data_IF_582252670374
#
_entry.id   IF_582252670374
#
_cell.length_a   1.000
_cell.length_b   1.000
_cell.length_c   1.000
_cell.angle_alpha   90.00
_cell.angle_beta   90.00
_cell.angle_gamma   90.00
#
_symmetry.space_group_name_H-M   'P 1'
#
loop_
_entity.id
_entity.type
_entity.pdbx_description
1 polymer ?
#
# COMPACT_ATOMS: atom_id res chain seq x y z
N UNK A 1 38.54 -36.46 77.54
CA UNK A 1 37.35 -35.21 77.05
C UNK A 1 37.88 -34.84 76.06
N UNK A 2 37.12 -34.98 74.48
CA UNK A 2 37.68 -34.63 73.28
C UNK A 2 36.35 -33.72 72.93
N UNK A 3 36.28 -32.32 73.17
CA UNK A 3 35.57 -31.08 72.56
C UNK A 3 35.44 -31.34 70.90
N UNK A 4 34.77 -31.76 70.21
CA UNK A 4 34.34 -31.31 68.62
C UNK A 4 33.76 -29.70 68.69
N UNK A 5 34.62 -29.16 67.85
CA UNK A 5 33.67 -27.49 67.40
C UNK A 5 32.98 -28.03 66.07
N UNK A 6 32.00 -27.80 66.17
CA UNK A 6 31.16 -27.66 64.89
C UNK A 6 31.40 -26.50 64.38
N UNK A 7 31.75 -25.84 63.20
CA UNK A 7 31.67 -24.76 62.43
C UNK A 7 30.42 -24.83 61.88
N UNK A 8 29.64 -23.93 61.84
CA UNK A 8 28.57 -23.38 61.11
C UNK A 8 28.84 -22.93 59.84
N UNK A 9 28.83 -23.03 58.28
CA UNK A 9 29.12 -22.58 57.69
C UNK A 9 27.83 -22.16 57.38
N UNK A 10 27.23 -20.59 57.25
CA UNK A 10 26.15 -19.90 57.14
C UNK A 10 26.41 -19.34 55.48
N UNK A 11 25.57 -19.89 54.76
CA UNK A 11 25.98 -19.53 52.98
C UNK A 11 24.82 -18.26 52.86
N UNK A 12 25.29 -17.28 52.58
CA UNK A 12 24.97 -16.14 52.15
C UNK A 12 24.73 -16.16 50.74
N UNK A 13 22.97 -16.02 50.39
CA UNK A 13 22.61 -16.24 49.19
C UNK A 13 22.24 -14.85 48.83
N UNK A 14 23.42 -14.23 47.83
CA UNK A 14 23.28 -12.94 47.52
C UNK A 14 22.08 -12.71 46.09
N UNK A 15 20.60 -13.05 46.13
CA UNK A 15 19.89 -12.45 45.19
C UNK A 15 19.65 -11.01 44.91
N UNK A 16 20.65 -10.99 43.28
CA UNK A 16 21.11 -10.19 42.78
C UNK A 16 19.45 -9.57 41.85
N UNK A 17 18.87 -8.94 42.59
CA UNK A 17 17.77 -8.09 42.19
C UNK A 17 17.75 -7.51 41.00
N UNK A 18 17.51 -7.29 39.34
CA UNK A 18 17.73 -7.00 38.41
C UNK A 18 16.23 -6.32 38.21
N UNK A 19 16.66 -4.71 38.44
CA UNK A 19 15.52 -3.96 38.58
C UNK A 19 15.65 -3.69 36.91
N UNK A 20 14.51 -4.42 35.74
CA UNK A 20 14.21 -3.89 35.06
C UNK A 20 13.75 -2.63 34.77
N UNK A 21 14.32 -1.53 34.85
CA UNK A 21 13.67 -0.15 34.30
C UNK A 21 12.81 -0.19 33.63
N UNK A 22 11.37 -0.42 33.20
CA UNK A 22 10.25 -0.50 32.26
C UNK A 22 10.41 0.93 31.72
N UNK A 23 10.41 0.78 30.43
CA UNK A 23 10.96 2.31 29.70
C UNK A 23 9.38 3.46 29.63
N UNK A 24 9.89 4.43 30.41
CA UNK A 24 8.54 5.42 30.61
C UNK A 24 7.59 5.45 29.00
N UNK A 25 6.53 5.19 28.86
CA UNK A 25 5.79 5.36 27.95
C UNK A 25 5.67 6.61 27.24
N UNK A 26 6.05 6.42 26.06
CA UNK A 26 6.33 8.00 25.42
C UNK A 26 5.21 8.40 25.27
N UNK A 27 4.85 10.06 25.16
CA UNK A 27 3.55 10.18 24.49
C UNK A 27 3.37 10.22 23.23
N UNK A 28 2.56 9.75 22.41
CA UNK A 28 2.83 9.98 20.87
C UNK A 28 2.77 11.42 20.51
N UNK A 29 3.34 11.70 19.36
CA UNK A 29 3.70 12.61 18.53
C UNK A 29 2.21 13.47 17.81
N UNK A 30 1.79 14.29 17.94
CA UNK A 30 1.13 15.66 17.69
C UNK A 30 1.25 15.56 16.39
N UNK A 31 0.36 15.10 15.52
CA UNK A 31 0.14 14.75 13.89
C UNK A 31 -0.60 16.18 13.62
N UNK A 32 -0.92 17.07 12.50
CA UNK A 32 -2.23 17.40 12.01
C UNK A 32 -2.80 16.47 11.45
N UNK A 33 -4.04 16.22 11.14
CA UNK A 33 -4.59 14.88 10.65
C UNK A 33 -4.84 15.68 8.95
N UNK A 34 -4.46 16.69 8.72
CA UNK A 34 -5.27 17.38 7.81
C UNK A 34 -6.40 18.01 7.76
N UNK A 35 -6.92 19.06 6.41
CA UNK A 35 -8.31 19.21 6.90
C UNK A 35 -9.00 19.18 5.29
N UNK A 36 -9.87 18.67 4.68
CA UNK A 36 -10.92 18.58 3.64
C UNK A 36 -9.71 18.39 2.65
N UNK A 37 -9.15 17.16 2.78
CA UNK A 37 -8.42 16.28 1.91
C UNK A 37 -7.06 16.88 1.38
N UNK A 38 -6.61 17.22 2.40
CA UNK A 38 -4.99 17.66 2.57
C UNK A 38 -4.10 16.41 3.38
N UNK A 39 -3.01 16.74 2.90
CA UNK A 39 -2.19 15.10 3.45
C UNK A 39 -2.07 15.72 4.96
N UNK A 40 -1.30 14.84 6.09
CA UNK A 40 -1.43 14.68 7.69
C UNK A 40 0.22 15.78 6.97
N UNK A 41 0.00 16.23 8.53
CA UNK A 41 1.53 17.18 8.73
C UNK A 41 2.78 15.65 8.27
N UNK A 42 2.57 14.60 8.73
CA UNK A 42 3.67 13.80 8.44
C UNK A 42 3.77 12.79 7.60
N UNK A 43 2.66 13.10 6.23
CA UNK A 43 2.72 12.65 5.36
C UNK A 43 4.14 12.67 4.43
N UNK A 44 4.52 12.01 3.60
CA UNK A 44 4.99 12.32 1.97
C UNK A 44 4.11 12.73 0.98
N UNK A 45 4.00 13.67 0.38
CA UNK A 45 3.15 13.73 -0.43
C UNK A 45 3.39 13.51 -1.82
N UNK A 46 3.04 12.41 -2.76
CA UNK A 46 3.42 12.01 -3.85
C UNK A 46 2.48 13.00 -5.02
N UNK A 47 1.74 13.50 -4.91
CA UNK A 47 1.32 14.13 -6.30
C UNK A 47 0.11 15.27 -5.52
N UNK A 48 0.57 16.60 -5.50
CA UNK A 48 -0.30 17.69 -4.94
C UNK A 48 -0.52 19.13 -5.63
N UNK A 49 0.70 19.18 -6.62
CA UNK A 49 1.00 20.58 -7.37
C UNK A 49 1.63 20.30 -8.75
N UNK A 50 0.98 19.53 -9.42
CA UNK A 50 1.13 19.89 -11.02
C UNK A 50 2.51 19.20 -11.95
N UNK A 51 3.01 18.24 -10.78
CA UNK A 51 4.01 17.89 -11.44
C UNK A 51 3.96 16.14 -10.91
N UNK A 52 4.89 15.50 -11.84
CA UNK A 52 5.15 14.20 -11.38
C UNK A 52 6.54 14.09 -10.74
N UNK A 53 7.24 14.83 -10.40
CA UNK A 53 8.40 14.53 -9.43
C UNK A 53 8.76 13.31 -8.84
N UNK A 54 7.60 12.99 -8.04
CA UNK A 54 8.08 11.99 -7.24
C UNK A 54 8.02 10.58 -7.87
N UNK A 55 7.42 10.93 -9.29
CA UNK A 55 7.54 9.43 -10.21
C UNK A 55 8.03 9.61 -11.14
N UNK A 56 8.63 8.18 -11.92
CA UNK A 56 9.62 8.06 -13.05
C UNK A 56 8.89 6.95 -13.46
N UNK A 57 9.14 7.04 -14.80
CA UNK A 57 9.05 5.46 -15.43
C UNK A 57 9.39 4.53 -15.30
N UNK A 58 8.92 3.09 -15.08
CA UNK A 58 9.28 1.81 -14.71
C UNK A 58 10.25 1.40 -15.30
N UNK A 59 10.46 1.71 -17.08
CA UNK A 59 11.70 1.23 -17.87
C UNK A 59 12.24 2.46 -17.88
N UNK A 60 12.68 3.49 -16.78
CA UNK A 60 13.38 4.39 -16.86
C UNK A 60 13.14 5.78 -17.29
N UNK A 61 13.75 7.04 -16.75
CA UNK A 61 13.39 8.08 -17.18
C UNK A 61 12.31 8.74 -16.64
N UNK A 62 11.87 10.17 -17.56
CA UNK A 62 10.50 10.65 -16.80
C UNK A 62 8.92 9.90 -17.10
N UNK A 63 8.58 10.35 -15.91
CA UNK A 63 7.05 9.55 -16.16
C UNK A 63 6.54 10.51 -17.34
N UNK A 64 5.65 10.05 -17.96
CA UNK A 64 5.47 10.37 -19.54
C UNK A 64 3.74 10.51 -19.47
N UNK A 65 3.10 10.53 -18.35
CA UNK A 65 1.72 11.03 -18.19
C UNK A 65 0.74 11.96 -18.19
N UNK A 66 0.34 12.71 -18.77
CA UNK A 66 -0.55 13.69 -18.66
C UNK A 66 -1.01 14.09 -17.38
N UNK A 67 -0.20 15.41 -17.15
CA UNK A 67 -0.69 16.41 -16.10
C UNK A 67 -1.57 17.62 -16.54
N UNK A 68 -2.91 17.47 -15.63
CA UNK A 68 -3.65 18.73 -16.00
C UNK A 68 -4.21 19.57 -14.69
N UNK A 69 -3.72 20.45 -14.33
CA UNK A 69 -3.92 21.13 -13.75
C UNK A 69 -4.00 20.03 -11.95
N UNK A 70 -4.60 19.59 -11.05
CA UNK A 70 -4.39 19.14 -10.10
C UNK A 70 -4.49 17.44 -9.58
N UNK A 71 -4.65 16.95 -11.34
CA UNK A 71 -4.21 15.81 -11.28
C UNK A 71 -3.76 15.89 -12.70
N UNK A 72 -3.41 13.70 -12.50
CA UNK A 72 -2.44 13.36 -13.80
C UNK A 72 -3.22 12.30 -14.37
N UNK A 73 -3.09 11.92 -15.73
CA UNK A 73 -3.51 10.53 -16.28
C UNK A 73 -2.98 9.69 -16.98
N UNK A 74 -3.08 8.64 -17.39
CA UNK A 74 -2.60 7.72 -17.99
C UNK A 74 -2.40 7.91 -19.09
N UNK A 75 -1.30 7.76 -19.64
CA UNK A 75 -0.93 8.68 -21.54
C UNK A 75 -0.94 7.34 -22.16
N UNK A 76 -2.04 6.53 -22.58
CA UNK A 76 -1.89 5.07 -23.16
C UNK A 76 -0.72 4.78 -23.90
N UNK A 77 -0.21 3.25 -23.65
CA UNK A 77 1.18 3.66 -24.17
C UNK A 77 2.45 4.37 -23.56
N UNK A 78 2.20 4.86 -22.91
CA UNK A 78 3.65 5.06 -22.08
C UNK A 78 4.47 4.14 -21.20
N UNK A 79 3.54 3.54 -20.57
CA UNK A 79 4.19 2.49 -19.53
C UNK A 79 3.65 2.94 -18.52
N UNK A 80 3.87 2.04 -17.48
CA UNK A 80 3.85 2.09 -15.86
C UNK A 80 4.65 3.14 -15.31
N UNK A 81 4.19 3.68 -14.10
CA UNK A 81 5.04 4.69 -13.24
C UNK A 81 4.86 3.82 -11.96
N UNK A 82 6.47 4.64 -11.58
CA UNK A 82 6.63 4.31 -10.28
C UNK A 82 7.40 5.21 -9.73
N UNK A 83 7.05 5.34 -8.09
CA UNK A 83 7.62 6.29 -7.05
C UNK A 83 9.04 6.32 -7.17
N UNK A 84 9.57 7.39 -7.12
CA UNK A 84 11.52 7.35 -6.90
C UNK A 84 11.99 6.92 -5.51
N UNK A 85 10.94 7.23 -4.44
CA UNK A 85 11.08 6.88 -3.20
C UNK A 85 10.35 5.50 -2.89
N UNK A 86 11.14 4.19 -2.48
CA UNK A 86 10.65 3.16 -2.11
C UNK A 86 9.73 3.57 -0.64
N UNK A 87 8.95 2.05 -0.42
CA UNK A 87 7.70 2.39 0.75
C UNK A 87 7.45 0.75 1.15
N UNK A 88 7.84 0.17 2.55
CA UNK A 88 7.13 -0.56 2.81
C UNK A 88 6.35 -1.02 3.83
N UNK A 89 6.06 -0.82 4.69
CA UNK A 89 4.41 -0.69 5.88
C UNK A 89 4.29 0.86 5.58
N UNK A 90 2.78 1.18 5.47
CA UNK A 90 2.45 2.32 4.96
C UNK A 90 1.10 2.35 5.17
N UNK A 91 0.60 3.51 5.02
CA UNK A 91 -0.97 4.19 5.13
C UNK A 91 -0.52 5.26 3.74
N UNK A 92 -1.62 4.72 2.61
CA UNK A 92 -1.14 5.16 1.39
C UNK A 92 -3.00 5.98 1.33
N UNK A 93 -2.94 7.42 0.98
CA UNK A 93 -4.66 7.99 0.35
C UNK A 93 -4.29 8.14 -0.98
N UNK A 94 -5.29 7.93 -2.21
CA UNK A 94 -5.00 7.83 -3.19
C UNK A 94 -6.54 7.91 -3.87
N UNK A 95 -6.73 9.53 -4.71
CA UNK A 95 -7.85 9.49 -5.43
C UNK A 95 -8.07 8.91 -7.11
N UNK A 96 -8.50 8.22 -7.19
CA UNK A 96 -8.64 8.07 -8.32
C UNK A 96 -9.86 7.77 -9.50
N UNK A 97 -9.90 8.32 -10.70
CA UNK A 97 -11.16 8.38 -11.39
C UNK A 97 -11.03 7.45 -12.98
N UNK A 98 -11.81 6.82 -12.77
CA UNK A 98 -12.35 6.23 -14.82
C UNK A 98 -12.90 7.18 -15.86
N UNK A 99 -12.17 7.27 -16.72
CA UNK A 99 -12.94 8.05 -17.69
C UNK A 99 -14.56 7.69 -18.23
N UNK A 100 -14.67 9.34 -18.34
CA UNK A 100 -16.40 8.98 -18.37
C UNK A 100 -16.63 8.57 -20.15
N UNK A 101 -16.19 8.23 -20.81
CA UNK A 101 -15.89 8.17 -22.43
C UNK A 101 -15.79 6.51 -22.34
N UNK A 102 -15.31 6.09 -21.33
CA UNK A 102 -14.83 4.42 -22.15
C UNK A 102 -15.97 3.21 -21.20
N UNK A 103 -16.85 3.82 -21.45
CA UNK A 103 -18.24 2.68 -21.25
C UNK A 103 -18.61 3.01 -22.69
N UNK A 104 -17.68 2.40 -23.85
CA UNK A 104 -18.32 2.06 -24.72
C UNK A 104 -19.03 0.90 -25.18
N UNK A 105 -20.33 0.71 -25.22
CA UNK A 105 -21.01 -0.16 -25.23
C UNK A 105 -20.48 -1.46 -26.05
N UNK A 106 -20.14 -2.28 -25.42
CA UNK A 106 -19.43 -3.19 -25.92
C UNK A 106 -17.72 -3.71 -25.11
N UNK A 107 -17.24 -2.90 -24.28
CA UNK A 107 -16.49 -3.00 -23.62
C UNK A 107 -16.61 -3.34 -21.73
N UNK A 108 -17.28 -4.47 -21.93
CA UNK A 108 -17.59 -5.09 -20.83
C UNK A 108 -16.19 -5.39 -19.96
N UNK A 109 -15.75 -5.64 -18.90
CA UNK A 109 -15.29 -6.44 -18.25
C UNK A 109 -13.84 -5.68 -17.99
N UNK A 110 -12.92 -6.17 -17.96
CA UNK A 110 -10.99 -5.67 -17.71
C UNK A 110 -11.30 -4.78 -18.94
N UNK A 111 -11.63 -4.37 -19.50
CA UNK A 111 -11.52 -3.42 -20.51
C UNK A 111 -12.19 -2.27 -20.47
N UNK A 112 -12.45 -1.86 -19.16
CA UNK A 112 -13.57 -1.23 -18.99
C UNK A 112 -12.42 -0.15 -17.63
N UNK A 113 -12.09 1.10 -17.92
CA UNK A 113 -11.40 1.87 -17.06
C UNK A 113 -10.15 1.31 -16.07
N UNK A 114 -9.36 0.68 -16.88
CA UNK A 114 -8.77 -0.71 -15.99
C UNK A 114 -7.07 0.38 -15.36
N UNK A 115 -6.84 0.21 -14.66
CA UNK A 115 -5.62 0.32 -13.85
C UNK A 115 -4.92 -0.19 -12.84
N UNK A 116 -4.19 0.24 -12.41
CA UNK A 116 -3.88 -0.96 -10.81
C UNK A 116 -2.81 -0.08 -10.10
N UNK A 117 -3.24 0.00 -8.62
CA UNK A 117 -2.14 0.60 -7.27
C UNK A 117 -1.49 -0.53 -7.24
N UNK A 118 -0.05 -0.45 -7.71
CA UNK A 118 0.60 -2.15 -6.94
C UNK A 118 2.09 -1.56 -6.12
N UNK A 119 1.44 -2.23 -4.52
CA UNK A 119 2.03 -1.51 -3.54
C UNK A 119 3.51 -2.44 -3.49
N UNK A 120 4.61 -2.06 -3.34
CA UNK A 120 6.02 -2.37 -3.89
C UNK A 120 6.49 -2.78 -5.38
N UNK A 121 5.46 -2.71 -6.17
CA UNK A 121 5.68 -2.87 -7.52
C UNK A 121 4.91 -4.11 -7.52
N UNK A 122 4.56 -4.93 -6.60
CA UNK A 122 4.43 -6.29 -6.39
C UNK A 122 2.78 -6.71 -6.54
N UNK A 123 1.93 -5.48 -5.53
CA UNK A 123 1.04 -6.16 -4.70
C UNK A 123 -0.58 -5.27 -5.24
N UNK A 124 -0.96 -5.94 -6.64
CA UNK A 124 -2.43 -4.91 -6.99
C UNK A 124 -3.47 -4.85 -5.95
N UNK A 125 -3.82 -3.54 -5.90
CA UNK A 125 -5.33 -3.11 -5.92
C UNK A 125 -5.92 -2.64 -6.77
N UNK A 126 -6.72 -3.30 -7.30
CA UNK A 126 -7.60 -3.12 -8.80
C UNK A 126 -8.07 -2.09 -8.70
N UNK A 127 -7.87 -1.13 -9.78
CA UNK A 127 -8.34 0.04 -10.55
C UNK A 127 -9.38 -0.28 -11.48
N UNK A 128 -10.55 -0.14 -11.28
CA UNK A 128 -11.54 -0.59 -12.82
C UNK A 128 -12.93 0.29 -12.38
N UNK A 129 -13.41 0.66 -13.55
CA UNK A 129 -15.48 0.76 -13.50
C UNK A 129 -15.75 -0.19 -12.89
N UNK A 130 -16.24 -0.55 -11.58
CA UNK A 130 -16.92 -1.69 -11.56
C UNK A 130 -18.56 -1.21 -10.82
N UNK A 131 -18.62 0.25 -11.54
CA UNK A 131 -20.34 0.80 -10.88
C UNK A 131 -21.21 -0.27 -11.63
N UNK A 132 -20.91 -0.39 -12.88
CA UNK A 132 -21.70 -1.48 -13.70
C UNK A 132 -21.39 -1.96 -14.28
N UNK A 133 -20.59 -2.85 -13.74
CA UNK A 133 -19.77 -4.15 -15.02
C UNK A 133 -19.74 -5.37 -14.14
N UNK A 134 -20.08 -6.43 -15.45
CA UNK A 134 -19.83 -7.87 -15.58
C UNK A 134 -18.49 -8.26 -15.39
N UNK A 135 -17.41 -8.34 -14.40
CA UNK A 135 -16.47 -9.19 -14.52
C UNK A 135 -15.98 -10.42 -13.30
N UNK A 136 -14.90 -11.08 -13.48
CA UNK A 136 -14.68 -11.81 -12.31
C UNK A 136 -14.29 -10.75 -11.00
N UNK A 137 -15.05 -11.25 -10.01
CA UNK A 137 -15.29 -10.98 -8.98
C UNK A 137 -14.18 -10.62 -8.18
N UNK A 138 -13.04 -11.45 -8.50
CA UNK A 138 -11.60 -11.02 -8.02
C UNK A 138 -10.54 -10.68 -8.66
N UNK A 139 -11.69 -9.32 -10.21
CA UNK A 139 -11.52 -8.65 -10.48
C UNK A 139 -11.68 -7.39 -10.43
N UNK A 140 -12.54 -7.00 -9.52
CA UNK A 140 -13.27 -6.01 -9.22
C UNK A 140 -12.42 -4.93 -9.04
N UNK A 141 -13.29 -3.81 -9.11
CA UNK A 141 -12.46 -2.23 -7.95
C UNK A 141 -12.36 -3.11 -6.65
N UNK A 142 -10.72 -2.58 -6.34
CA UNK A 142 -10.43 -2.91 -4.70
C UNK A 142 -10.32 -4.29 -4.26
N UNK A 143 -10.75 -5.12 -5.42
CA UNK A 143 -10.07 -6.74 -5.35
C UNK A 143 -8.20 -6.44 -4.94
N UNK A 144 -7.92 -7.39 -3.83
CA UNK A 144 -6.04 -7.89 -4.60
C UNK A 144 -6.51 -8.85 -5.41
N UNK A 145 -5.63 -8.40 -6.46
CA UNK A 145 -6.02 -8.89 -7.66
C UNK A 145 -5.64 -10.65 -7.97
N UNK A 146 -6.66 -11.50 -8.05
CA UNK A 146 -6.70 -13.10 -8.35
C UNK A 146 -6.15 -13.52 -7.03
N UNK A 147 -6.67 -12.57 -5.60
CA UNK A 147 -6.23 -13.11 -4.29
C UNK A 147 -8.01 -13.23 -3.69
N UNK A 148 -8.21 -11.96 -3.50
CA UNK A 148 -9.75 -11.55 -2.37
C UNK A 148 -10.29 -10.34 -3.09
N UNK A 149 -11.56 -11.15 -3.18
CA UNK A 149 -12.82 -10.46 -3.54
C UNK A 149 -12.71 -9.07 -2.41
N UNK A 150 -13.42 -8.07 -3.20
CA UNK A 150 -13.91 -7.24 -2.21
C UNK A 150 -14.92 -7.52 -1.29
N UNK A 151 -15.19 -7.18 -0.24
CA UNK A 151 -16.60 -7.23 0.67
C UNK A 151 -17.93 -6.96 0.47
N UNK A 152 -17.90 -5.61 -0.12
CA UNK A 152 -18.64 -4.70 -1.27
C UNK A 152 -18.08 -4.29 -2.01
N UNK A 153 -18.82 -4.12 -3.24
CA UNK A 153 -18.65 -2.87 -4.58
C UNK A 153 -19.15 -1.25 -4.30
N UNK A 154 -18.41 -0.42 -3.28
CA UNK A 154 -18.31 0.86 -3.35
C UNK A 154 -18.13 1.82 -4.58
N UNK A 155 -17.95 1.37 -5.79
CA UNK A 155 -17.49 1.99 -6.62
C UNK A 155 -18.73 3.32 -7.02
N UNK A 156 -18.46 4.42 -7.47
CA UNK A 156 -19.38 5.66 -7.83
C UNK A 156 -19.51 5.66 -9.73
N UNK A 157 -19.95 5.98 -10.37
CA UNK A 157 -20.15 6.00 -11.84
C UNK A 157 -19.37 6.30 -12.09
N UNK A 158 -18.32 6.22 -13.22
CA UNK A 158 -17.16 6.40 -14.28
C UNK A 158 -17.69 8.09 -14.44
N UNK A 159 -16.41 8.33 -13.92
CA UNK A 159 -16.03 10.00 -14.27
C UNK A 159 -16.50 10.72 -13.38
N UNK A 160 -16.97 9.58 -11.82
CA UNK A 160 -16.83 10.41 -10.52
C UNK A 160 -15.03 9.94 -10.00
N UNK A 161 -14.78 10.76 -9.02
CA UNK A 161 -13.51 10.56 -8.06
C UNK A 161 -13.83 9.33 -7.02
N UNK A 162 -12.78 8.23 -6.96
CA UNK A 162 -13.46 7.32 -6.08
C UNK A 162 -12.05 8.04 -5.17
N UNK A 163 -11.70 6.97 -4.13
CA UNK A 163 -10.88 7.51 -2.49
C UNK A 163 -10.29 5.60 -2.64
N UNK A 164 -9.05 5.54 -2.43
CA UNK A 164 -8.96 4.60 -1.53
C UNK A 164 -7.86 4.90 -0.34
N UNK A 165 -8.35 4.33 0.74
CA UNK A 165 -7.40 4.43 2.14
C UNK A 165 -6.94 3.39 2.16
N UNK A 166 -5.33 2.86 2.17
CA UNK A 166 -4.98 1.89 1.98
C UNK A 166 -3.69 1.60 3.16
N UNK A 167 -4.32 0.40 4.32
CA UNK A 167 -3.00 0.20 5.29
C UNK A 167 -2.50 -1.18 4.54
N UNK A 168 -1.21 -0.86 4.14
CA UNK A 168 -0.55 -1.97 3.76
C UNK A 168 0.75 -2.57 4.90
N UNK A 169 1.05 -3.82 5.66
CA UNK A 169 2.06 -3.91 5.76
C UNK A 169 2.60 -5.26 4.86
N UNK A 170 3.79 -4.98 4.60
CA UNK A 170 5.01 -5.76 3.69
C UNK A 170 4.90 -6.92 3.93
N UNK A 171 5.28 -8.16 3.17
CA UNK A 171 5.51 -9.33 3.62
C UNK A 171 7.15 -9.37 4.01
N UNK A 172 7.38 -10.10 4.78
CA UNK A 172 9.25 -10.46 5.60
C UNK A 172 9.56 -11.84 4.67
N UNK A 173 10.78 -11.74 3.94
CA UNK A 173 11.70 -12.92 3.57
C UNK A 173 12.77 -12.79 4.25
N UNK A 174 13.11 -14.37 4.83
CA UNK A 174 14.57 -15.11 5.24
C UNK A 174 15.48 -14.64 4.02
N UNK A 175 16.78 -14.94 4.26
CA UNK A 175 17.83 -14.71 3.45
C UNK A 175 18.25 -15.68 2.36
N UNK A 176 17.36 -16.67 2.72
CA UNK A 176 17.16 -17.81 1.81
C UNK A 176 15.76 -17.12 0.61
N UNK A 177 15.33 -16.47 0.95
CA UNK A 177 14.36 -16.13 0.15
C UNK A 177 12.93 -16.49 0.49
N UNK A 178 12.57 -17.02 1.36
CA UNK A 178 11.57 -18.07 2.23
C UNK A 178 10.39 -17.17 3.04
N UNK A 179 9.14 -16.75 2.49
CA UNK A 179 8.62 -15.85 3.32
C UNK A 179 8.21 -16.45 4.90
N UNK A 180 8.42 -15.27 5.59
CA UNK A 180 8.33 -15.62 7.34
C UNK A 180 7.31 -15.39 7.44
N UNK A 181 6.57 -13.84 7.33
CA UNK A 181 5.86 -13.37 7.31
C UNK A 181 4.99 -12.82 6.29
N UNK A 182 3.62 -13.12 5.96
CA UNK A 182 2.52 -12.97 4.79
C UNK A 182 2.67 -11.48 5.45
N UNK A 183 2.32 -10.67 3.77
CA UNK A 183 1.92 -9.24 3.72
C UNK A 183 0.40 -8.98 4.42
N UNK A 184 0.00 -7.95 4.73
CA UNK A 184 -1.52 -7.22 5.14
C UNK A 184 -2.02 -6.23 4.29
N UNK A 185 -3.47 -6.17 3.22
CA UNK A 185 -3.69 -5.32 3.05
C UNK A 185 -5.11 -5.01 3.59
N UNK A 186 -5.53 -3.62 4.04
CA UNK A 186 -6.66 -3.18 4.34
C UNK A 186 -6.99 -1.83 3.56
N UNK A 187 -8.10 -1.78 2.99
CA UNK A 187 -8.47 -1.02 1.59
C UNK A 187 -10.30 -0.28 2.36
N UNK A 188 -9.83 0.72 2.24
CA UNK A 188 -11.49 1.74 2.40
C UNK A 188 -11.60 2.38 1.25
N UNK A 189 -12.93 1.29 0.39
CA UNK A 189 -12.89 2.36 -0.91
C UNK A 189 -14.40 3.34 -0.98
N UNK A 190 -14.10 4.77 -1.04
CA UNK A 190 -15.05 5.78 -0.55
C UNK A 190 -15.67 5.70 0.80
N UNK A 191 -14.84 5.40 1.57
CA UNK A 191 -15.27 5.57 3.28
C UNK A 191 -15.56 3.79 3.56
N UNK A 192 -15.73 3.26 2.76
CA UNK A 192 -16.07 1.50 3.07
C UNK A 192 -15.09 0.75 2.79
N UNK A 193 -14.90 0.18 4.13
CA UNK A 193 -13.96 -1.24 4.29
C UNK A 193 -14.68 -2.26 3.58
N UNK A 194 -13.53 -2.57 2.35
CA UNK A 194 -13.55 -3.27 1.27
C UNK A 194 -12.47 -4.73 1.43
N UNK A 195 -11.47 -4.32 1.80
CA UNK A 195 -10.49 -5.49 2.42
C UNK A 195 -9.93 -5.15 4.01
N UNK A 196 -10.35 -6.07 4.81
CA UNK A 196 -9.98 -6.69 5.86
C UNK A 196 -8.87 -7.51 5.88
N UNK A 197 -7.47 -6.78 6.50
CA UNK A 197 -6.28 -7.56 6.48
C UNK A 197 -6.32 -8.81 5.79
N UNK A 198 -6.36 -8.68 4.69
CA UNK A 198 -6.04 -9.39 3.65
C UNK A 198 -4.37 -9.65 2.94
N UNK A 199 -4.59 -10.89 3.24
CA UNK A 199 -3.48 -11.67 3.77
C UNK A 199 -3.03 -11.95 2.20
N UNK A 200 -1.66 -11.58 2.07
CA UNK A 200 -0.74 -11.56 0.43
C UNK A 200 -0.27 -12.33 0.42
N UNK A 201 0.11 -13.73 -0.20
CA UNK A 201 0.19 -14.86 -0.73
C UNK A 201 1.59 -14.83 -1.59
N UNK A 202 1.26 -13.72 -2.79
CA UNK A 202 2.16 -14.11 -4.00
C UNK A 202 1.80 -12.97 -4.61
N UNK A 203 3.08 -12.52 -5.54
CA UNK A 203 2.62 -11.16 -6.13
C UNK A 203 2.03 -11.30 -7.61
N UNK A 204 1.22 -10.02 -7.66
CA UNK A 204 -0.03 -10.36 -9.06
C UNK A 204 0.88 -10.70 -9.99
N UNK A 205 0.49 -11.25 -10.99
CA UNK A 205 1.79 -11.81 -11.88
C UNK A 205 2.01 -10.99 -13.61
N UNK A 206 1.19 -9.14 -13.49
CA UNK A 206 1.13 -8.77 -14.19
C UNK A 206 2.70 -7.54 -13.72
N UNK A 207 3.00 -7.79 -12.12
CA UNK A 207 4.08 -7.09 -11.86
C UNK A 207 5.48 -7.45 -12.59
N UNK A 208 6.15 -6.81 -13.29
CA UNK A 208 7.28 -7.07 -14.13
C UNK A 208 8.63 -6.98 -13.07
N UNK A 209 8.41 -6.81 -12.09
CA UNK A 209 9.63 -6.21 -10.99
C UNK A 209 10.37 -7.90 -10.83
N UNK A 210 11.68 -8.01 -10.95
CA UNK A 210 12.52 -9.60 -11.14
C UNK A 210 12.50 -9.42 -9.39
N UNK A 211 12.39 -10.33 -8.41
CA UNK A 211 12.19 -10.22 -6.95
C UNK A 211 13.71 -10.19 -6.54
N UNK A 212 14.17 -8.86 -6.47
CA UNK A 212 15.55 -9.00 -5.03
C UNK A 212 14.66 -9.15 -3.64
N UNK A 213 15.22 -10.44 -2.89
CA UNK A 213 14.65 -10.87 -1.88
C UNK A 213 15.36 -10.02 -0.78
N UNK A 214 15.84 -8.81 -1.39
CA UNK A 214 16.51 -7.94 -0.44
C UNK A 214 16.15 -6.98 0.10
N UNK A 215 15.15 -5.98 0.04
CA UNK A 215 14.18 -4.96 0.25
C UNK A 215 13.13 -5.14 0.69
N UNK A 216 12.99 -4.48 1.86
CA UNK A 216 11.21 -4.34 2.96
C UNK A 216 11.26 -3.49 2.10
N UNK A 217 11.57 -2.55 1.19
CA UNK A 217 10.35 -1.41 0.33
C UNK A 217 10.94 -1.66 -0.99
N UNK A 218 10.16 -1.41 -1.41
CA UNK A 218 9.89 -1.13 -3.30
C UNK A 218 9.06 0.17 -3.53
N UNK A 219 9.41 0.54 -4.83
CA UNK A 219 8.38 1.68 -5.17
C UNK A 219 6.93 1.34 -5.22
N UNK A 220 5.86 2.33 -4.83
CA UNK A 220 4.34 2.12 -5.10
C UNK A 220 4.20 2.46 -6.84
N UNK A 221 3.87 1.41 -7.50
CA UNK A 221 3.83 1.30 -8.73
C UNK A 221 1.94 2.18 -9.27
N UNK A 222 1.81 2.56 -10.11
CA UNK A 222 0.43 2.98 -11.04
C UNK A 222 0.51 2.65 -12.60
N UNK A 223 -0.06 1.60 -12.92
CA UNK A 223 -0.44 0.63 -14.27
C UNK A 223 -0.73 1.86 -15.27
N UNK A 224 -0.36 1.19 -16.23
CA UNK A 224 -0.90 1.79 -17.82
C UNK A 224 -1.40 0.54 -18.74
N UNK A 225 -3.03 0.29 -18.33
CA UNK A 225 -3.84 -0.67 -19.08
C UNK A 225 -4.19 -0.05 -20.12
N UNK A 226 -3.59 0.73 -21.01
CA UNK A 226 -4.53 1.79 -22.38
C UNK A 226 -5.46 2.56 -22.10
N UNK A 227 -6.21 2.75 -20.77
CA UNK A 227 -7.02 3.45 -20.57
C UNK A 227 -6.57 4.45 -19.77
N UNK A 228 -7.27 5.57 -19.64
CA UNK A 228 -7.04 7.01 -19.39
C UNK A 228 -7.80 7.34 -18.19
N UNK A 229 -7.47 6.60 -17.03
CA UNK A 229 -7.54 6.43 -15.72
C UNK A 229 -6.70 8.41 -15.06
N UNK A 230 -7.39 8.80 -14.38
CA UNK A 230 -6.84 9.89 -13.77
C UNK A 230 -6.93 9.77 -12.45
N UNK A 231 -5.25 10.36 -11.85
CA UNK A 231 -5.29 10.40 -10.32
C UNK A 231 -5.16 11.54 -10.10
N UNK A 232 -5.23 11.98 -8.45
CA UNK A 232 -4.87 12.97 -7.62
C UNK A 232 -4.70 12.84 -6.35
N UNK A 233 -4.30 13.58 -5.63
CA UNK A 233 -4.43 13.77 -4.34
C UNK A 233 -4.00 12.43 -3.18
N UNK A 234 -2.65 12.17 -3.58
CA UNK A 234 -2.14 10.87 -3.34
C UNK A 234 -0.93 11.44 -2.35
N UNK A 235 -0.99 10.60 -1.17
CA UNK A 235 0.30 10.96 0.00
C UNK A 235 0.45 9.67 0.56
N UNK A 236 1.40 9.85 1.09
CA UNK A 236 1.97 8.04 2.17
C UNK A 236 2.36 8.91 3.26
N UNK A 237 2.02 7.60 4.62
CA UNK A 237 2.59 7.41 5.81
C UNK A 237 3.62 6.58 5.73
N UNK A 238 4.73 6.92 6.49
CA UNK A 238 5.60 5.38 6.68
C UNK A 238 5.16 4.68 8.13
N UNK A 239 4.74 3.50 8.46
CA UNK A 239 4.53 2.90 10.02
C UNK A 239 5.74 2.42 9.99
#
# INVERSE_FOLDING_TARGET
MKIRFFLSLASFLVVSIYLYSQPTPQLPPVVNPGQKNLAPSDAIVLFSKNSLDAFESVDGGSAEWTVKGKKFSVNPGTGNIQTKEPFGDCQLHIEWMTPKKDVKEGKAGQQNGNSGIYLMGKYEVQVLNSFINETDADRQAASIYHQHVPLVNASLPPGKWQTYDIIFTAPDYDASGNLVKSGLITVFHNGLLVQYNAEIKTPTQAASTQFTLEKSELPLMLQDHTNEVSYRNIWIRKL
#
